data_IF_229702968599
#
_entry.id   IF_229702968599
#
_cell.length_a   1.000
_cell.length_b   1.000
_cell.length_c   1.000
_cell.angle_alpha   90.00
_cell.angle_beta   90.00
_cell.angle_gamma   90.00
#
_symmetry.space_group_name_H-M   'P 1'
#
loop_
_entity.id
_entity.type
_entity.pdbx_description
1 polymer ?
#
# COMPACT_ATOMS: atom_id res chain seq x y z
N UNK A 1 -27.70 -20.44 16.28
CA UNK A 1 -27.58 -21.11 14.90
C UNK A 1 -26.16 -22.05 15.55
N UNK A 2 -26.21 -22.88 16.25
CA UNK A 2 -24.87 -23.87 16.52
C UNK A 2 -24.32 -24.46 15.46
N UNK A 3 -23.10 -24.43 15.42
CA UNK A 3 -22.44 -25.26 14.84
C UNK A 3 -22.49 -26.70 14.57
N UNK A 4 -22.85 -27.31 13.17
CA UNK A 4 -23.30 -29.24 12.92
C UNK A 4 -21.82 -29.69 13.60
N UNK A 5 -21.69 -30.56 14.47
CA UNK A 5 -20.84 -31.48 15.36
C UNK A 5 -21.14 -32.94 15.12
N UNK A 6 -21.99 -33.38 14.14
CA UNK A 6 -22.48 -34.83 13.33
C UNK A 6 -21.95 -34.89 11.89
N UNK A 7 -21.51 -35.62 11.69
CA UNK A 7 -21.16 -36.04 10.41
C UNK A 7 -21.71 -35.52 9.30
N UNK A 8 -23.11 -36.39 9.53
CA UNK A 8 -24.73 -36.55 9.06
C UNK A 8 -24.91 -35.39 8.64
N UNK A 9 -24.94 -34.60 9.88
CA UNK A 9 -25.91 -32.77 9.75
C UNK A 9 -24.53 -31.89 9.06
N UNK A 10 -23.31 -32.02 9.33
CA UNK A 10 -22.32 -31.80 8.24
C UNK A 10 -22.48 -32.15 6.86
N UNK A 11 -22.56 -32.88 6.27
CA UNK A 11 -23.11 -33.57 4.71
C UNK A 11 -24.33 -32.79 4.29
N UNK A 12 -25.58 -33.02 5.07
CA UNK A 12 -26.37 -32.13 5.03
C UNK A 12 -26.49 -30.77 4.94
N UNK A 13 -25.52 -30.17 5.57
CA UNK A 13 -25.47 -28.61 5.82
C UNK A 13 -24.77 -28.05 4.07
N UNK A 14 -23.90 -29.17 4.04
CA UNK A 14 -22.95 -28.99 2.53
C UNK A 14 -24.22 -28.94 1.46
N UNK A 15 -24.82 -30.02 1.12
CA UNK A 15 -25.54 -30.29 0.37
C UNK A 15 -27.01 -29.03 0.18
N UNK A 16 -27.27 -28.47 1.41
CA UNK A 16 -27.88 -27.76 1.55
C UNK A 16 -27.61 -26.06 1.23
N UNK A 17 -26.46 -25.84 1.26
CA UNK A 17 -25.64 -25.18 1.02
C UNK A 17 -25.12 -24.91 -1.19
N UNK A 18 -24.95 -26.06 -1.47
CA UNK A 18 -24.58 -26.39 -2.80
C UNK A 18 -26.17 -26.33 -3.73
N UNK A 19 -26.85 -26.40 -2.98
CA UNK A 19 -28.50 -26.46 -3.62
C UNK A 19 -29.25 -24.88 -3.23
N UNK A 20 -28.68 -24.29 -2.46
CA UNK A 20 -28.73 -22.83 -2.28
C UNK A 20 -28.29 -21.95 -3.19
N UNK A 21 -29.16 -21.09 -4.37
CA UNK A 21 -28.71 -20.34 -5.02
C UNK A 21 -27.82 -19.05 -5.24
N UNK A 22 -28.36 -18.49 -3.26
CA UNK A 22 -27.86 -17.28 -2.14
C UNK A 22 -26.13 -17.78 -2.27
N UNK A 23 -25.76 -19.05 -1.64
CA UNK A 23 -24.57 -19.25 -1.18
C UNK A 23 -23.80 -20.21 -3.05
N UNK A 24 -24.15 -20.77 -3.49
CA UNK A 24 -23.58 -21.17 -4.48
C UNK A 24 -23.14 -20.03 -5.56
N UNK A 25 -22.11 -20.50 -6.13
CA UNK A 25 -21.26 -19.34 -6.81
C UNK A 25 -20.60 -17.82 -6.16
N UNK A 26 -21.43 -17.34 -4.74
CA UNK A 26 -21.33 -16.78 -4.29
C UNK A 26 -20.37 -16.83 -2.88
N UNK A 27 -20.44 -18.00 -2.13
CA UNK A 27 -19.20 -18.31 -0.47
C UNK A 27 -18.94 -19.79 -1.33
N UNK A 28 -19.58 -20.50 -2.33
CA UNK A 28 -19.33 -21.68 -2.28
C UNK A 28 -18.88 -22.26 -3.84
N UNK A 29 -17.97 -22.79 -4.24
CA UNK A 29 -17.75 -23.31 -5.65
C UNK A 29 -18.47 -24.21 -5.97
N UNK A 30 -19.16 -24.57 -7.63
CA UNK A 30 -20.03 -25.36 -7.54
C UNK A 30 -19.68 -26.96 -7.59
N UNK A 31 -18.23 -27.11 -7.10
CA UNK A 31 -17.60 -28.27 -6.95
C UNK A 31 -17.86 -28.59 -5.30
N UNK A 32 -18.08 -27.34 -4.81
CA UNK A 32 -17.81 -27.38 -3.19
C UNK A 32 -16.29 -27.41 -2.29
N UNK A 33 -15.57 -27.13 -3.13
CA UNK A 33 -13.67 -27.41 -2.68
C UNK A 33 -13.78 -26.23 -2.13
N UNK A 34 -13.89 -25.30 -2.48
CA UNK A 34 -13.50 -23.77 -2.80
C UNK A 34 -14.94 -22.93 -1.61
N UNK A 35 -14.65 -22.56 -0.55
CA UNK A 35 -15.47 -21.76 0.43
C UNK A 35 -15.53 -20.30 0.76
N UNK A 36 -15.80 -19.40 0.92
CA UNK A 36 -15.48 -18.10 1.47
C UNK A 36 -16.02 -17.84 2.86
N UNK A 37 -15.37 -17.05 3.93
CA UNK A 37 -15.93 -16.89 4.59
C UNK A 37 -16.06 -15.12 4.54
N UNK A 38 -17.34 -14.51 4.80
CA UNK A 38 -17.80 -12.80 4.72
C UNK A 38 -17.43 -12.43 6.39
N UNK A 39 -16.35 -11.54 6.69
CA UNK A 39 -16.41 -10.72 7.95
C UNK A 39 -17.06 -9.28 7.44
N UNK A 40 -17.48 -8.60 8.41
CA UNK A 40 -18.29 -7.65 8.08
C UNK A 40 -17.74 -6.96 9.65
N UNK A 41 -16.80 -6.34 9.04
CA UNK A 41 -15.85 -5.22 10.20
C UNK A 41 -16.63 -3.50 10.62
N UNK A 42 -16.83 -3.71 11.79
CA UNK A 42 -17.72 -2.27 12.81
C UNK A 42 -16.69 -1.35 12.18
N UNK A 43 -17.10 -0.16 11.12
CA UNK A 43 -16.30 1.22 10.65
C UNK A 43 -15.33 1.57 12.05
N UNK A 44 -14.32 2.31 12.02
CA UNK A 44 -13.01 2.28 12.65
C UNK A 44 -12.53 3.14 12.39
N UNK A 45 -11.85 4.80 13.06
CA UNK A 45 -11.45 5.49 12.39
C UNK A 45 -10.27 5.81 13.14
N UNK A 46 -9.03 4.78 12.60
CA UNK A 46 -7.92 5.08 13.09
C UNK A 46 -6.70 4.51 12.11
N UNK A 47 -5.29 5.51 12.00
CA UNK A 47 -4.39 5.09 11.17
C UNK A 47 -3.96 3.61 11.08
N UNK A 48 -4.19 2.86 12.34
CA UNK A 48 -3.61 1.48 12.74
C UNK A 48 -4.70 0.20 12.30
N UNK A 49 -5.42 0.87 12.25
CA UNK A 49 -6.79 0.23 12.21
C UNK A 49 -6.98 -1.18 11.08
N UNK A 50 -6.34 -1.05 9.92
CA UNK A 50 -6.59 -1.81 8.77
C UNK A 50 -5.30 -2.93 9.56
N UNK A 51 -4.29 -2.60 9.89
CA UNK A 51 -2.94 -3.21 10.66
C UNK A 51 -3.44 -4.30 11.47
N UNK A 52 -4.13 -4.13 12.23
CA UNK A 52 -4.92 -4.76 13.76
C UNK A 52 -5.90 -5.49 13.03
N UNK A 53 -6.39 -5.07 11.95
CA UNK A 53 -7.68 -6.09 11.46
C UNK A 53 -6.42 -7.35 11.04
N UNK A 54 -6.16 -7.04 9.96
CA UNK A 54 -4.76 -8.20 9.50
C UNK A 54 -4.33 -8.92 10.14
N UNK A 55 -3.47 -8.16 11.22
CA UNK A 55 -3.29 -8.89 12.43
C UNK A 55 -3.86 -10.27 12.79
N UNK A 56 -4.94 -9.81 13.35
CA UNK A 56 -5.80 -10.19 14.25
C UNK A 56 -6.52 -11.56 13.37
N UNK A 57 -6.67 -11.44 12.07
CA UNK A 57 -7.66 -12.24 10.80
C UNK A 57 -6.15 -12.81 10.73
N UNK A 58 -5.09 -12.77 10.44
CA UNK A 58 -4.03 -13.58 10.12
C UNK A 58 -3.55 -14.49 11.69
N UNK A 59 -3.60 -14.05 13.21
CA UNK A 59 -3.95 -14.88 13.97
C UNK A 59 -4.26 -16.03 14.21
N UNK A 60 -5.73 -16.05 13.34
CA UNK A 60 -6.86 -16.61 13.67
C UNK A 60 -6.34 -17.96 12.73
N UNK A 61 -6.62 -17.60 11.46
CA UNK A 61 -5.87 -17.93 10.22
C UNK A 61 -5.12 -19.65 10.57
N UNK A 62 -3.95 -18.27 11.23
CA UNK A 62 -2.34 -18.98 11.56
C UNK A 62 -2.39 -20.62 11.60
N UNK A 63 -3.04 -20.83 12.85
CA UNK A 63 -2.81 -22.29 13.40
C UNK A 63 -3.77 -23.32 12.08
N UNK A 64 -4.81 -22.75 11.61
CA UNK A 64 -5.72 -23.83 11.12
C UNK A 64 -4.70 -23.80 9.52
N UNK A 65 -3.89 -23.09 9.17
CA UNK A 65 -3.17 -23.26 7.78
C UNK A 65 -2.97 -24.40 6.92
N UNK A 66 -2.85 -25.24 8.46
CA UNK A 66 -1.99 -27.01 7.94
C UNK A 66 -3.29 -27.98 7.60
N UNK A 67 -4.71 -27.55 7.39
CA UNK A 67 -6.09 -27.81 7.75
C UNK A 67 -7.23 -28.02 6.63
N UNK A 68 -6.31 -26.65 5.26
CA UNK A 68 -6.65 -26.69 4.50
C UNK A 68 -5.49 -26.29 3.36
N UNK A 69 -5.78 -26.93 1.84
CA UNK A 69 -4.73 -26.91 0.56
C UNK A 69 -4.05 -25.82 0.92
N UNK A 70 -5.28 -24.94 0.57
CA UNK A 70 -5.07 -22.94 0.60
C UNK A 70 -5.95 -22.17 1.78
N UNK A 71 -5.40 -21.66 2.15
CA UNK A 71 -6.03 -20.00 3.18
C UNK A 71 -5.69 -18.67 3.04
N UNK A 72 -6.34 -17.97 2.88
CA UNK A 72 -5.90 -16.91 2.42
C UNK A 72 -7.37 -15.45 2.59
N UNK A 73 -6.73 -14.23 3.25
CA UNK A 73 -7.46 -13.64 3.49
C UNK A 73 -7.78 -12.36 2.42
N UNK A 74 -8.66 -11.92 2.07
CA UNK A 74 -8.81 -10.83 1.12
C UNK A 74 -9.70 -9.43 1.53
N UNK A 75 -9.08 -8.36 1.53
CA UNK A 75 -10.11 -7.52 1.70
C UNK A 75 -9.45 -5.82 1.81
N UNK A 76 -10.30 -5.07 1.53
CA UNK A 76 -9.49 -3.39 2.03
C UNK A 76 -8.36 -3.60 3.17
N UNK A 77 -8.88 -4.20 4.23
CA UNK A 77 -7.82 -3.62 5.10
C UNK A 77 -6.32 -4.50 4.77
N UNK A 78 -6.55 -5.79 4.27
CA UNK A 78 -5.01 -6.09 3.92
C UNK A 78 -4.47 -5.95 2.56
N UNK A 79 -5.31 -4.97 1.95
CA UNK A 79 -4.51 -4.16 0.09
C UNK A 79 -3.89 -2.98 0.64
N UNK A 80 -4.61 -2.43 2.13
CA UNK A 80 -4.13 -1.13 2.45
C UNK A 80 -3.02 -1.34 2.97
N UNK A 81 -2.97 -2.48 3.93
CA UNK A 81 -2.03 -2.71 4.67
C UNK A 81 -0.74 -3.26 3.91
N UNK A 82 -0.64 -4.24 3.16
CA UNK A 82 0.04 -4.45 1.93
C UNK A 82 1.00 -3.06 1.39
N UNK A 83 0.12 -2.33 0.52
CA UNK A 83 0.25 -1.11 -0.09
C UNK A 83 1.05 -0.57 0.61
N UNK A 84 0.69 0.13 1.97
CA UNK A 84 1.56 1.20 2.87
C UNK A 84 2.86 0.40 3.01
N UNK A 85 2.88 -0.96 3.05
CA UNK A 85 4.27 -1.59 3.42
C UNK A 85 5.21 -1.47 2.00
N UNK A 86 4.59 -1.90 0.99
CA UNK A 86 5.45 -1.76 -0.19
C UNK A 86 5.57 -0.43 -0.61
N UNK A 87 5.16 0.71 -0.63
CA UNK A 87 4.99 1.94 -0.99
C UNK A 87 6.52 2.43 0.13
N UNK A 88 6.00 2.14 1.65
CA UNK A 88 7.64 2.73 2.52
C UNK A 88 8.96 2.15 1.44
N UNK A 89 8.52 0.50 1.26
CA UNK A 89 9.81 -0.36 1.16
C UNK A 89 10.32 0.19 0.03
N UNK A 90 9.54 0.95 -0.75
CA UNK A 90 10.10 1.86 -2.09
C UNK A 90 10.49 2.97 -1.99
N UNK A 91 9.87 3.44 -1.30
CA UNK A 91 10.76 4.91 -1.28
C UNK A 91 11.96 4.58 -0.15
N UNK A 92 11.99 4.47 0.51
CA UNK A 92 13.34 3.67 1.14
C UNK A 92 14.46 3.07 0.06
N UNK A 93 13.90 2.50 -0.65
CA UNK A 93 15.31 2.32 -1.81
C UNK A 93 15.27 2.97 -3.27
N UNK A 94 13.96 3.02 -3.83
CA UNK A 94 13.64 3.93 -5.10
C UNK A 94 14.11 5.78 -4.51
N UNK A 95 13.92 6.37 -3.76
CA UNK A 95 13.78 7.44 -3.25
C UNK A 95 15.68 7.97 -3.72
N UNK A 96 16.35 7.50 -3.04
CA UNK A 96 17.69 7.47 -3.01
C UNK A 96 18.17 6.88 -4.41
N UNK A 97 17.59 5.63 -4.88
CA UNK A 97 18.35 5.64 -6.43
C UNK A 97 18.27 7.04 -7.21
N UNK A 98 16.90 7.35 -6.98
CA UNK A 98 16.09 8.13 -8.25
C UNK A 98 16.86 9.52 -8.04
N UNK A 99 17.47 9.66 -6.20
CA UNK A 99 17.87 11.18 -6.09
C UNK A 99 19.41 11.10 -6.52
N UNK A 100 19.96 9.93 -6.46
CA UNK A 100 21.22 9.49 -7.06
C UNK A 100 21.58 10.11 -8.45
N UNK A 101 20.41 9.35 -9.36
CA UNK A 101 20.40 9.17 -10.76
C UNK A 101 20.15 11.03 -11.36
N UNK A 102 19.60 11.57 -10.15
CA UNK A 102 19.50 13.12 -10.92
C UNK A 102 20.52 13.84 -10.40
N UNK A 103 21.07 13.85 -9.45
CA UNK A 103 22.53 14.10 -9.51
C UNK A 103 23.59 13.65 -10.08
N UNK A 104 23.54 12.36 -10.76
CA UNK A 104 24.92 12.46 -11.98
C UNK A 104 24.50 12.89 -12.98
N UNK A 105 23.24 13.38 -13.45
CA UNK A 105 22.40 13.79 -14.92
C UNK A 105 23.10 15.06 -14.37
N UNK A 106 22.41 16.07 -13.13
CA UNK A 106 22.97 17.28 -13.42
C UNK A 106 24.52 17.84 -13.09
N UNK A 107 25.48 16.69 -12.38
CA UNK A 107 26.40 16.79 -12.64
C UNK A 107 27.32 16.86 -13.82
N UNK A 108 26.64 15.71 -14.76
CA UNK A 108 27.01 15.92 -16.06
C UNK A 108 26.83 16.82 -17.14
N UNK A 109 26.16 17.41 -16.55
CA UNK A 109 25.27 18.33 -17.69
C UNK A 109 25.80 19.71 -16.95
N UNK A 110 25.96 20.25 -15.84
CA UNK A 110 26.45 21.65 -15.36
C UNK A 110 27.90 21.15 -14.97
N UNK A 111 28.39 20.40 -14.97
CA UNK A 111 29.97 20.24 -14.48
C UNK A 111 30.11 20.84 -13.28
N UNK A 112 29.06 21.11 -12.31
CA UNK A 112 29.28 21.57 -10.96
C UNK A 112 28.47 20.40 -9.80
N UNK A 113 29.09 19.85 -8.70
CA UNK A 113 28.93 19.34 -8.44
C UNK A 113 28.00 20.21 -6.94
N UNK A 114 28.01 21.28 -6.69
CA UNK A 114 27.62 22.41 -5.63
C UNK A 114 26.19 22.91 -6.53
N UNK A 115 25.71 22.99 -7.83
CA UNK A 115 25.20 23.06 -8.28
C UNK A 115 23.83 21.63 -8.74
N UNK A 116 24.13 20.60 -8.62
CA UNK A 116 23.75 19.45 -8.40
C UNK A 116 23.23 18.93 -6.83
N UNK A 117 23.73 19.67 -6.39
CA UNK A 117 23.02 19.80 -4.58
C UNK A 117 21.88 20.72 -3.85
N UNK A 118 21.59 22.09 -4.52
CA UNK A 118 20.87 22.22 -4.92
C UNK A 118 19.57 22.17 -5.00
N UNK A 119 19.17 21.22 -5.84
CA UNK A 119 17.77 20.78 -6.43
C UNK A 119 17.60 19.74 -5.48
N UNK A 120 18.58 19.15 -4.94
CA UNK A 120 18.09 18.17 -4.24
C UNK A 120 17.56 18.60 -2.63
N UNK A 121 18.27 19.83 -2.25
CA UNK A 121 18.13 20.12 -0.55
C UNK A 121 16.66 20.32 -0.91
N UNK A 122 16.12 21.45 -2.20
CA UNK A 122 15.44 22.00 -1.95
C UNK A 122 14.20 20.93 -2.40
N UNK A 123 14.37 20.34 -2.75
CA UNK A 123 13.12 19.01 -3.34
C UNK A 123 12.68 17.93 -1.92
N UNK A 124 14.24 17.94 -1.27
CA UNK A 124 13.71 17.64 0.44
C UNK A 124 12.92 18.46 1.31
N UNK A 125 14.06 19.68 1.30
CA UNK A 125 12.78 20.74 2.51
C UNK A 125 11.16 20.84 1.61
N UNK A 126 10.80 20.70 0.89
CA UNK A 126 9.36 20.68 -0.30
C UNK A 126 8.56 19.29 0.34
N UNK A 127 9.33 18.10 0.36
CA UNK A 127 8.37 16.88 0.57
C UNK A 127 8.66 17.36 2.09
N UNK A 128 9.60 17.64 2.94
CA UNK A 128 9.09 17.67 4.19
C UNK A 128 8.15 18.56 4.62
N UNK A 129 7.95 20.22 4.10
CA UNK A 129 7.18 20.69 4.34
C UNK A 129 5.44 20.41 4.39
N UNK A 130 5.54 19.49 2.73
CA UNK A 130 3.86 18.62 2.40
C UNK A 130 3.73 18.10 3.64
N UNK A 131 4.31 16.73 3.95
CA UNK A 131 4.43 15.81 4.58
C UNK A 131 3.72 16.43 5.98
N UNK A 132 5.12 17.82 6.29
CA UNK A 132 4.57 17.73 7.81
C UNK A 132 3.60 18.90 7.61
N UNK A 133 2.80 19.46 6.70
CA UNK A 133 1.80 20.45 6.73
C UNK A 133 0.61 19.15 6.87
N UNK A 134 0.49 18.21 5.95
CA UNK A 134 -0.39 16.80 6.17
C UNK A 134 -1.01 16.41 7.39
N UNK A 135 0.74 16.07 8.23
CA UNK A 135 0.60 15.84 9.30
C UNK A 135 -0.27 16.70 10.35
N UNK A 136 -0.04 18.02 10.25
CA UNK A 136 -0.29 19.06 11.12
C UNK A 136 -1.82 18.83 11.14
N UNK A 137 -2.25 19.01 9.68
CA UNK A 137 -3.97 18.82 9.39
C UNK A 137 -4.26 17.79 9.54
N UNK A 138 -3.82 17.03 9.73
CA UNK A 138 -4.17 15.33 10.59
C UNK A 138 -5.33 14.69 9.27
N UNK A 139 -4.67 15.32 8.02
CA UNK A 139 -4.81 14.66 6.44
C UNK A 139 -3.99 12.95 6.55
N UNK A 140 -5.03 11.67 6.25
CA UNK A 140 -4.33 10.33 6.32
C UNK A 140 -3.57 10.71 4.83
N UNK A 141 -2.31 9.92 5.06
CA UNK A 141 -1.62 9.27 3.88
C UNK A 141 -2.55 7.77 2.95
N UNK A 142 -2.64 8.63 1.79
CA UNK A 142 -3.26 7.40 0.81
C UNK A 142 -2.19 6.93 -0.30
N UNK A 143 -3.00 6.31 -1.58
CA UNK A 143 -2.22 6.10 -2.63
C UNK A 143 -2.04 7.50 -3.29
N UNK A 144 -2.81 8.08 -3.76
CA UNK A 144 -2.13 9.53 -4.30
C UNK A 144 -1.56 10.38 -3.45
N UNK A 145 -1.58 10.59 -2.11
CA UNK A 145 -0.09 11.26 -1.33
C UNK A 145 1.04 10.40 -1.64
N UNK A 146 1.36 8.91 -1.89
CA UNK A 146 2.25 8.62 -2.18
C UNK A 146 3.32 8.77 -3.06
N UNK A 147 2.11 9.54 -4.25
CA UNK A 147 2.99 10.08 -5.67
C UNK A 147 3.66 10.99 -5.56
N UNK A 148 3.24 12.20 -4.48
CA UNK A 148 3.79 13.46 -3.76
C UNK A 148 4.90 13.59 -4.42
N UNK A 149 6.22 13.11 -3.30
CA UNK A 149 6.90 12.73 -3.48
C UNK A 149 8.22 12.77 -4.86
N UNK A 150 7.17 11.79 -5.67
CA UNK A 150 7.64 11.95 -7.20
C UNK A 150 7.91 13.24 -7.70
N UNK A 151 6.70 13.49 -7.45
CA UNK A 151 5.75 14.64 -8.28
C UNK A 151 6.60 15.98 -7.66
N UNK A 152 7.12 16.32 -6.55
CA UNK A 152 7.71 17.30 -6.14
C UNK A 152 8.98 17.12 -6.66
N UNK A 153 9.85 15.94 -6.50
CA UNK A 153 11.24 15.97 -6.82
C UNK A 153 11.41 16.31 -8.56
N UNK A 154 10.50 15.55 -9.49
CA UNK A 154 10.52 15.75 -10.64
C UNK A 154 10.06 17.31 -11.08
N UNK A 155 9.32 17.62 -10.53
CA UNK A 155 9.14 19.41 -11.34
C UNK A 155 9.92 20.07 -10.34
N UNK A 156 10.28 20.29 -8.98
CA UNK A 156 11.14 21.23 -8.39
C UNK A 156 12.44 21.06 -9.82
N UNK A 157 12.94 19.67 -9.65
CA UNK A 157 14.65 19.75 -10.11
C UNK A 157 14.26 20.33 -11.94
N UNK A 158 12.94 19.95 -12.23
CA UNK A 158 13.13 20.83 -13.74
C UNK A 158 12.94 22.04 -13.60
N UNK A 159 12.23 22.53 -12.54
CA UNK A 159 12.42 24.59 -12.66
C UNK A 159 13.48 25.07 -12.06
N UNK A 160 14.39 24.08 -11.19
CA UNK A 160 15.69 24.33 -10.48
C UNK A 160 16.77 24.34 -11.58
N UNK A 161 16.63 23.41 -12.33
CA UNK A 161 17.54 23.19 -13.22
C UNK A 161 17.65 24.07 -14.49
N UNK A 162 16.23 24.47 -15.20
CA UNK A 162 16.29 25.88 -15.96
C UNK A 162 16.79 26.95 -14.96
N UNK A 163 16.64 27.14 -13.96
CA UNK A 163 16.93 28.62 -13.18
C UNK A 163 18.42 28.56 -13.32
N UNK A 164 19.09 27.31 -12.82
CA UNK A 164 20.81 27.01 -12.79
C UNK A 164 20.97 27.05 -14.00
N UNK A 165 20.51 26.71 -15.10
CA UNK A 165 20.86 26.98 -16.46
C UNK A 165 21.20 28.15 -16.85
N UNK A 166 20.54 29.19 -16.73
CA UNK A 166 20.06 30.47 -17.06
C UNK A 166 20.91 31.24 -16.34
N UNK A 167 21.26 31.07 -15.16
CA UNK A 167 22.17 31.57 -14.22
C UNK A 167 23.56 31.19 -14.34
N UNK A 168 23.86 30.02 -14.75
CA UNK A 168 25.36 30.02 -15.17
C UNK A 168 25.39 30.41 -16.97
N UNK A 169 24.68 30.33 -17.81
CA UNK A 169 24.53 31.39 -18.45
C UNK A 169 24.77 32.66 -18.85
N UNK A 170 24.86 33.22 -17.74
CA UNK A 170 24.40 34.77 -17.55
C UNK A 170 25.99 34.83 -16.88
N UNK A 171 26.59 34.36 -16.47
CA UNK A 171 28.18 34.36 -15.97
C UNK A 171 29.23 34.36 -17.41
#
# INVERSE_FOLDING_TARGET
LDPPTDLEEIAQAKDNALYSPLLRKNFISDDGIVTAINVTLKPSSGPEFDQVVTNSIENIIAPHRNNFEKIFAVGSPRIATEMNKSLLSDLSWLGPAAAGVLMATIIVFLRSGFAAFVPLVSAGLAIVWTFGFMGWLGIPMNILSAMLPTLIVVIGATEETHLLCAYLGSL
#
